data_IF_498018898155
#
_entry.id   IF_498018898155
#
_cell.length_a   1.000
_cell.length_b   1.000
_cell.length_c   1.000
_cell.angle_alpha   90.00
_cell.angle_beta   90.00
_cell.angle_gamma   90.00
#
_symmetry.space_group_name_H-M   'P 1'
#
loop_
_entity.id
_entity.type
_entity.pdbx_description
1 polymer ?
#
# COMPACT_ATOMS: atom_id res chain seq x y z
N UNK A 1 37.57 -25.72 -3.00
CA UNK A 1 37.56 -24.71 -3.69
C UNK A 1 36.01 -24.12 -3.40
N UNK A 2 35.14 -23.40 -2.90
CA UNK A 2 35.72 -21.73 -2.12
C UNK A 2 35.48 -21.83 -0.46
N UNK A 3 36.36 -21.18 0.34
CA UNK A 3 35.93 -20.82 1.34
C UNK A 3 35.04 -19.26 1.25
N UNK A 4 33.93 -18.94 2.44
CA UNK A 4 33.05 -17.91 1.97
C UNK A 4 33.28 -17.71 3.65
N UNK A 5 34.31 -16.74 3.52
CA UNK A 5 35.00 -16.31 5.03
C UNK A 5 33.89 -15.05 4.92
N UNK A 6 33.07 -15.30 6.26
CA UNK A 6 31.79 -13.90 6.57
C UNK A 6 32.68 -13.43 7.55
N UNK A 7 33.41 -12.50 7.17
CA UNK A 7 34.27 -11.49 8.14
C UNK A 7 33.69 -10.78 9.21
N UNK A 8 33.63 -11.25 10.47
CA UNK A 8 33.25 -11.16 12.27
C UNK A 8 33.06 -9.51 11.89
N UNK A 9 32.88 -8.40 11.36
CA UNK A 9 33.33 -7.07 11.46
C UNK A 9 31.90 -5.86 11.14
N UNK A 10 30.93 -6.15 11.36
CA UNK A 10 29.68 -5.92 12.10
C UNK A 10 28.48 -6.40 12.11
N UNK A 11 28.52 -7.28 13.95
CA UNK A 11 27.66 -7.63 14.24
C UNK A 11 26.65 -6.57 14.66
N UNK A 12 25.84 -6.46 13.61
CA UNK A 12 24.77 -5.57 13.95
C UNK A 12 24.17 -6.12 15.90
N UNK A 13 24.27 -5.11 16.54
CA UNK A 13 23.41 -5.24 17.56
C UNK A 13 22.02 -5.72 17.55
N UNK A 14 21.39 -6.64 18.69
CA UNK A 14 20.02 -7.14 18.49
C UNK A 14 19.14 -5.93 18.23
N UNK A 15 19.47 -4.41 18.82
CA UNK A 15 18.71 -3.56 19.00
C UNK A 15 18.53 -2.84 17.11
N UNK A 16 19.92 -2.81 16.75
CA UNK A 16 19.82 -2.63 15.51
C UNK A 16 19.38 -3.82 14.14
N UNK A 17 19.04 -4.73 14.79
CA UNK A 17 18.89 -5.70 13.63
C UNK A 17 17.38 -6.26 14.30
N UNK A 18 16.57 -5.45 15.39
CA UNK A 18 15.57 -5.59 15.48
C UNK A 18 14.80 -4.46 14.93
N UNK A 19 15.35 -3.26 14.77
CA UNK A 19 15.13 -2.04 14.01
C UNK A 19 15.51 -2.43 12.73
N UNK A 20 15.98 -3.60 12.23
CA UNK A 20 16.46 -3.61 10.78
C UNK A 20 15.08 -5.34 10.38
N UNK A 21 14.62 -5.76 11.08
CA UNK A 21 13.52 -6.71 10.88
C UNK A 21 11.83 -6.10 11.18
N UNK A 22 12.01 -4.97 12.05
CA UNK A 22 11.14 -3.49 12.14
C UNK A 22 10.38 -3.44 11.19
N UNK A 23 11.66 -2.48 10.22
CA UNK A 23 11.82 -1.87 9.17
C UNK A 23 11.31 -2.67 8.00
N UNK A 24 11.69 -4.07 8.30
CA UNK A 24 11.46 -4.84 7.09
C UNK A 24 9.76 -5.73 7.16
N UNK A 25 9.57 -5.90 8.25
CA UNK A 25 8.09 -6.32 8.60
C UNK A 25 6.99 -5.23 8.64
N UNK A 26 7.14 -4.11 9.07
CA UNK A 26 6.22 -2.84 8.95
C UNK A 26 6.12 -2.21 7.53
N UNK A 27 7.28 -2.39 6.60
CA UNK A 27 6.87 -2.46 5.16
C UNK A 27 6.32 -3.77 4.15
N UNK A 28 6.85 -4.90 4.44
CA UNK A 28 5.33 -6.02 4.77
C UNK A 28 4.10 -5.76 4.74
N UNK A 29 3.85 -5.22 6.32
CA UNK A 29 2.87 -4.99 6.48
C UNK A 29 2.07 -4.30 5.58
N UNK A 30 2.31 -2.80 5.37
CA UNK A 30 1.93 -2.31 4.63
C UNK A 30 1.58 -2.14 2.99
N UNK A 31 2.36 -2.82 2.53
CA UNK A 31 1.84 -3.99 1.42
C UNK A 31 0.70 -4.76 1.13
N UNK A 32 0.73 -5.76 2.08
CA UNK A 32 -0.21 -6.35 2.46
C UNK A 32 -1.56 -5.76 2.71
N UNK A 33 -1.58 -4.50 3.67
CA UNK A 33 -3.00 -3.68 4.18
C UNK A 33 -2.98 -3.12 2.44
N UNK A 34 -1.84 -2.45 1.89
CA UNK A 34 -2.66 -2.11 0.46
C UNK A 34 -3.66 -3.39 -0.49
N UNK A 35 -2.51 -4.64 -0.03
CA UNK A 35 -3.44 -5.57 -0.94
C UNK A 35 -4.51 -6.23 -1.13
N UNK A 36 -4.92 -6.25 0.39
CA UNK A 36 -6.60 -5.94 1.20
C UNK A 36 -7.11 -4.98 1.02
N UNK A 37 -7.09 -3.73 0.74
CA UNK A 37 -7.86 -3.10 0.03
C UNK A 37 -7.77 -3.23 -1.34
N UNK A 38 -6.82 -3.69 -1.92
CA UNK A 38 -6.96 -3.56 -3.51
C UNK A 38 -7.95 -5.26 -3.58
N UNK A 39 -7.94 -5.73 -2.69
CA UNK A 39 -9.22 -7.57 -2.95
C UNK A 39 -10.65 -6.59 -2.23
N UNK A 40 -10.49 -6.21 -1.64
CA UNK A 40 -11.82 -5.50 -1.27
C UNK A 40 -12.63 -4.35 -2.29
N UNK A 41 -11.73 -3.66 -2.97
CA UNK A 41 -12.26 -3.04 -4.33
C UNK A 41 -12.41 -3.58 -5.66
N UNK A 42 -11.87 -4.55 -5.68
CA UNK A 42 -12.52 -5.43 -6.47
C UNK A 42 -13.55 -6.53 -6.64
N UNK A 43 -13.89 -6.77 -5.21
CA UNK A 43 -15.00 -7.30 -4.82
C UNK A 43 -16.33 -6.51 -5.05
N UNK A 44 -15.83 -4.97 -4.92
CA UNK A 44 -17.16 -3.51 -5.28
C UNK A 44 -17.18 -3.73 -6.30
N UNK A 45 -16.18 -3.79 -7.37
CA UNK A 45 -16.09 -3.58 -8.80
C UNK A 45 -16.84 -4.69 -9.99
N UNK A 46 -16.65 -5.93 -9.06
CA UNK A 46 -17.17 -6.99 -9.34
C UNK A 46 -18.86 -7.25 -9.17
N UNK A 47 -18.79 -6.72 -8.42
CA UNK A 47 -20.45 -6.66 -7.42
C UNK A 47 -21.64 -5.40 -8.71
N UNK A 48 -20.55 -4.34 -8.82
CA UNK A 48 -21.27 -3.48 -9.64
C UNK A 48 -20.95 -3.13 -10.82
N UNK A 49 -19.88 -3.75 -11.83
CA UNK A 49 -19.65 -3.40 -12.82
C UNK A 49 -18.96 -2.37 -12.99
N UNK A 50 -18.41 -2.14 -12.22
CA UNK A 50 -17.78 -0.42 -12.25
C UNK A 50 -16.83 -0.38 -11.55
N UNK A 51 -15.80 0.20 -12.21
CA UNK A 51 -14.33 0.60 -11.79
C UNK A 51 -14.28 1.42 -10.20
N UNK A 52 -13.48 1.39 -9.53
CA UNK A 52 -13.51 1.94 -7.98
C UNK A 52 -13.23 3.76 -8.35
N UNK A 53 -12.49 4.01 -9.20
CA UNK A 53 -12.50 5.45 -9.50
C UNK A 53 -13.31 5.68 -10.26
N UNK A 54 -13.71 5.10 -11.26
CA UNK A 54 -15.23 5.50 -11.72
C UNK A 54 -16.33 5.87 -10.73
N UNK A 55 -16.47 4.52 -10.00
CA UNK A 55 -17.60 4.61 -8.86
C UNK A 55 -17.14 6.47 -8.01
N UNK A 56 -15.39 6.10 -7.37
CA UNK A 56 -15.14 7.54 -6.97
C UNK A 56 -15.57 8.86 -6.83
N UNK A 57 -15.13 8.94 -8.40
CA UNK A 57 -15.64 10.47 -9.31
C UNK A 57 -17.21 10.40 -9.40
N UNK A 58 -18.02 10.05 -9.57
CA UNK A 58 -19.43 9.69 -9.28
C UNK A 58 -19.87 9.79 -7.75
N UNK A 59 -19.60 9.44 -6.99
CA UNK A 59 -19.84 8.99 -4.98
C UNK A 59 -19.38 11.04 -5.26
N UNK A 60 -18.25 11.75 -5.32
CA UNK A 60 -17.76 12.85 -5.02
C UNK A 60 -18.35 13.70 -6.06
N UNK A 61 -19.12 13.35 -7.08
CA UNK A 61 -20.65 14.38 -7.33
C UNK A 61 -21.97 14.18 -7.14
N UNK A 62 -21.76 13.54 -5.61
CA UNK A 62 -23.29 12.98 -5.40
C UNK A 62 -23.98 12.65 -6.39
N UNK A 63 -23.86 11.34 -7.50
CA UNK A 63 -24.48 10.92 -8.57
C UNK A 63 -24.93 9.35 -8.21
N UNK A 64 -24.36 8.52 -6.87
CA UNK A 64 -24.19 7.26 -6.31
C UNK A 64 -25.28 7.04 -5.15
N UNK A 65 -25.69 8.32 -4.38
CA UNK A 65 -26.51 8.39 -3.24
C UNK A 65 -25.77 8.03 -2.16
N UNK A 66 -26.29 7.64 -1.04
CA UNK A 66 -25.91 7.66 0.30
C UNK A 66 -26.21 6.37 1.20
N UNK A 67 -26.47 5.23 0.16
CA UNK A 67 -26.14 3.92 0.84
C UNK A 67 -24.96 3.53 1.58
N UNK A 68 -24.99 2.98 2.51
CA UNK A 68 -23.80 2.38 3.48
C UNK A 68 -22.81 1.41 2.37
N UNK A 69 -23.62 0.84 1.51
CA UNK A 69 -22.40 0.20 0.56
C UNK A 69 -21.57 0.60 -0.24
N UNK A 70 -21.81 2.33 -0.34
CA UNK A 70 -21.33 3.45 -1.56
C UNK A 70 -20.46 4.02 -0.35
N UNK A 71 -21.12 4.37 0.57
CA UNK A 71 -19.90 4.82 1.72
C UNK A 71 -19.17 4.29 2.24
N UNK A 72 -19.20 3.09 1.90
CA UNK A 72 -17.93 1.89 2.80
C UNK A 72 -16.86 1.45 1.77
N UNK A 73 -17.11 1.93 0.34
CA UNK A 73 -16.76 1.69 -1.10
C UNK A 73 -15.87 3.14 -1.01
N UNK A 74 -16.47 3.80 -0.69
CA UNK A 74 -15.76 5.46 -1.23
C UNK A 74 -14.28 5.48 0.14
N UNK A 75 -15.01 4.60 1.49
CA UNK A 75 -13.64 4.93 2.91
C UNK A 75 -13.08 4.01 2.22
N UNK A 76 -13.34 3.12 1.78
CA UNK A 76 -12.41 1.85 1.40
C UNK A 76 -11.15 2.45 0.28
N UNK A 77 -11.90 3.17 -0.96
CA UNK A 77 -11.27 3.80 -2.12
C UNK A 77 -10.90 4.97 -1.54
N UNK A 78 -10.63 5.74 -0.62
CA UNK A 78 -9.61 6.49 -0.67
C UNK A 78 -8.60 6.26 0.81
N UNK A 79 -8.46 5.68 1.42
CA UNK A 79 -7.60 4.71 2.05
C UNK A 79 -6.61 4.14 1.41
N UNK A 80 -7.04 3.62 0.13
CA UNK A 80 -6.23 3.27 -0.85
C UNK A 80 -5.12 4.25 -1.74
N UNK A 81 -6.07 5.40 -1.60
CA UNK A 81 -5.33 6.59 -2.25
C UNK A 81 -4.14 6.75 -1.33
N UNK A 82 -4.24 7.05 -0.32
CA UNK A 82 -3.69 7.83 0.95
C UNK A 82 -2.32 6.94 1.19
N UNK A 83 -2.78 5.47 1.14
CA UNK A 83 -1.42 4.66 0.96
C UNK A 83 -0.76 4.44 0.22
N UNK A 84 -1.60 4.67 -1.04
CA UNK A 84 -0.70 4.36 -2.39
C UNK A 84 0.14 6.29 -2.30
N UNK A 85 -0.23 6.88 -2.02
CA UNK A 85 0.38 8.35 -2.10
C UNK A 85 1.55 8.61 -0.93
N UNK A 86 1.35 7.56 0.34
CA UNK A 86 2.39 7.27 1.38
C UNK A 86 3.55 6.73 0.69
N UNK A 87 2.92 5.82 -0.03
CA UNK A 87 4.39 4.60 -0.78
C UNK A 87 4.94 6.14 -1.42
N UNK A 88 4.12 6.05 -3.06
CA UNK A 88 4.97 7.02 -3.50
C UNK A 88 5.60 8.79 -3.57
N UNK A 89 5.27 8.58 -2.31
CA UNK A 89 6.07 9.99 -1.26
C UNK A 89 7.41 9.58 -0.56
N UNK A 90 7.59 8.30 -0.65
CA UNK A 90 8.78 7.49 0.23
C UNK A 90 9.84 6.73 -0.61
N UNK A 91 9.32 6.46 -2.04
CA UNK A 91 9.97 6.42 -3.16
C UNK A 91 10.80 7.66 -3.96
N UNK A 92 12.20 8.19 -3.21
CA UNK A 92 12.64 9.20 -4.02
C UNK A 92 12.35 9.05 -5.87
N UNK A 93 11.95 10.71 -6.10
CA UNK A 93 11.79 10.63 -7.24
C UNK A 93 13.30 10.28 -7.96
N UNK A 94 13.51 9.61 -8.44
CA UNK A 94 14.64 9.15 -9.13
C UNK A 94 13.71 10.30 -10.53
N UNK A 95 14.79 11.57 -10.52
CA UNK A 95 14.44 12.54 -11.53
C UNK A 95 15.33 11.77 -12.25
N UNK A 96 14.45 11.03 -13.33
CA UNK A 96 15.29 10.73 -15.22
C UNK A 96 15.10 12.29 -15.61
N UNK A 97 16.15 12.81 -15.13
CA UNK A 97 16.62 13.91 -15.99
C UNK A 97 17.34 12.85 -17.11
N UNK A 98 16.94 13.17 -18.35
CA UNK A 98 17.55 12.63 -19.65
C UNK A 98 17.93 14.31 -20.48
#
# INVERSE_FOLDING_TARGET
>A
MAKITITKDNLLTLDEFKVLLEQTTARSSALDDILGLMRELVAYEEKYDMGSDVFYARFMRGEMGDDLPFIMWAGRYEVYLEAKQEIASQLPKRAVAV
#
